data_IF_749311820243
#
_entry.id   IF_749311820243
#
_cell.length_a   1.000
_cell.length_b   1.000
_cell.length_c   1.000
_cell.angle_alpha   90.00
_cell.angle_beta   90.00
_cell.angle_gamma   90.00
#
_symmetry.space_group_name_H-M   'P 1'
#
loop_
_entity.id
_entity.type
_entity.pdbx_description
1 polymer ?
#
# COMPACT_ATOMS: atom_id res chain seq x y z
N UNK A 1 3.65 -10.04 -7.81
CA UNK A 1 4.27 -9.59 -6.27
C UNK A 1 3.11 -8.98 -5.59
N UNK A 2 2.49 -7.88 -6.04
CA UNK A 2 1.51 -7.16 -5.51
C UNK A 2 0.77 -7.17 -7.04
N UNK A 3 -0.39 -6.67 -6.85
CA UNK A 3 -1.82 -6.65 -8.00
C UNK A 3 -3.07 -5.79 -6.93
N UNK A 4 -3.36 -5.17 -7.88
CA UNK A 4 -4.62 -3.90 -7.40
C UNK A 4 -6.01 -5.01 -8.04
N UNK A 5 -6.88 -4.61 -7.21
CA UNK A 5 -8.36 -4.88 -7.59
C UNK A 5 -9.64 -3.92 -7.55
N UNK A 6 -9.83 -3.32 -8.36
CA UNK A 6 -9.78 -3.25 -9.93
C UNK A 6 -8.09 -3.10 -10.51
N UNK A 7 -8.00 -3.59 -11.47
CA UNK A 7 -6.34 -3.48 -11.67
C UNK A 7 -6.30 -1.46 -12.29
N UNK A 8 -7.88 -1.39 -12.97
CA UNK A 8 -8.09 -0.15 -12.86
C UNK A 8 -9.16 0.68 -12.03
N UNK A 9 -8.25 1.72 -11.31
CA UNK A 9 -9.20 2.88 -10.41
C UNK A 9 -8.62 3.51 -10.27
N UNK A 10 -9.36 4.62 -9.54
CA UNK A 10 -8.91 6.28 -9.26
C UNK A 10 -8.76 6.31 -7.77
N UNK A 11 -7.64 7.68 -7.72
CA UNK A 11 -7.32 7.54 -6.21
C UNK A 11 -8.25 7.52 -4.96
N UNK A 12 -9.69 8.47 -5.72
CA UNK A 12 -10.84 8.86 -5.02
C UNK A 12 -11.75 7.52 -4.84
N UNK A 13 -11.51 6.35 -5.25
CA UNK A 13 -12.19 4.62 -5.27
C UNK A 13 -11.66 4.39 -4.21
N UNK A 14 -12.40 3.13 -3.60
CA UNK A 14 -12.05 1.99 -2.42
C UNK A 14 -11.28 0.80 -3.61
N UNK A 15 -10.24 1.06 -3.48
CA UNK A 15 -9.14 -0.64 -4.43
C UNK A 15 -8.73 -1.38 -3.50
N UNK A 16 -8.37 -2.75 -3.86
CA UNK A 16 -7.98 -3.62 -2.43
C UNK A 16 -6.35 -3.68 -3.09
N UNK A 17 -5.63 -4.18 -2.41
CA UNK A 17 -3.99 -4.73 -2.80
C UNK A 17 -3.80 -5.97 -2.20
N UNK A 18 -3.38 -6.71 -3.22
CA UNK A 18 -3.17 -8.34 -2.61
C UNK A 18 -1.43 -8.35 -2.80
N UNK A 19 -0.66 -8.96 -1.74
CA UNK A 19 0.38 -8.95 -1.64
C UNK A 19 0.66 -10.26 -1.24
N UNK A 20 1.48 -11.19 -2.94
CA UNK A 20 2.20 -12.15 -2.78
C UNK A 20 3.49 -12.57 -1.90
N UNK A 21 3.53 -12.99 -0.64
CA UNK A 21 4.52 -12.44 -0.12
C UNK A 21 5.65 -13.65 -0.52
N UNK A 22 5.76 -14.92 -1.12
CA UNK A 22 6.20 -15.88 -0.91
C UNK A 22 7.21 -15.56 -2.26
N UNK A 23 8.70 -15.79 -1.90
CA UNK A 23 9.94 -15.24 -2.86
C UNK A 23 10.18 -14.04 -2.40
N UNK A 24 9.95 -13.21 -1.21
CA UNK A 24 10.19 -11.82 -0.95
C UNK A 24 10.51 -11.81 0.44
N UNK A 25 11.46 -11.29 1.16
CA UNK A 25 12.16 -11.16 2.49
C UNK A 25 10.64 -11.22 3.31
N UNK A 26 9.82 -11.08 3.21
CA UNK A 26 8.38 -11.39 3.91
C UNK A 26 7.82 -12.73 3.95
N UNK A 27 8.30 -13.60 3.17
CA UNK A 27 7.80 -15.32 2.92
C UNK A 27 7.42 -16.06 3.92
N UNK A 28 8.01 -15.26 5.21
CA UNK A 28 7.41 -16.45 6.40
C UNK A 28 6.69 -15.75 7.44
N UNK A 29 6.55 -14.03 6.96
CA UNK A 29 5.92 -13.24 8.17
C UNK A 29 4.53 -13.62 8.20
N UNK A 30 4.36 -14.22 9.76
CA UNK A 30 2.75 -14.19 10.35
C UNK A 30 1.79 -13.06 9.90
N UNK A 31 2.67 -12.12 10.01
CA UNK A 31 1.93 -10.68 9.68
C UNK A 31 2.31 -9.81 8.66
N UNK A 32 1.45 -9.21 8.13
CA UNK A 32 1.86 -8.32 6.63
C UNK A 32 1.43 -6.64 7.38
N UNK A 33 1.84 -5.66 7.00
CA UNK A 33 1.36 -4.32 7.26
C UNK A 33 1.57 -3.12 6.15
N UNK A 34 0.51 -2.85 5.61
CA UNK A 34 0.55 -1.56 4.33
C UNK A 34 0.88 -0.53 5.12
N UNK A 35 2.14 0.09 3.96
CA UNK A 35 2.58 1.22 4.47
C UNK A 35 2.71 1.93 2.99
N UNK A 36 2.87 3.09 3.39
CA UNK A 36 3.23 4.10 1.95
C UNK A 36 2.73 5.33 2.29
N UNK A 37 3.05 5.97 1.02
CA UNK A 37 3.17 7.51 0.99
C UNK A 37 2.10 7.83 -0.07
N UNK A 38 1.29 8.75 0.20
CA UNK A 38 1.01 9.93 -0.68
C UNK A 38 1.35 11.18 -1.16
N UNK A 39 1.18 11.38 -2.68
CA UNK A 39 1.30 12.72 -2.38
C UNK A 39 0.19 13.61 -2.95
N UNK A 40 -0.02 14.93 -2.49
CA UNK A 40 -1.42 15.38 -2.39
C UNK A 40 -1.32 16.52 -2.62
N UNK A 41 -2.70 17.54 -2.93
CA UNK A 41 -2.31 19.57 -2.77
C UNK A 41 -1.36 19.90 -3.51
N UNK A 42 -0.59 19.48 -4.44
CA UNK A 42 0.50 20.48 -4.92
C UNK A 42 1.89 20.02 -4.40
N UNK A 43 1.91 18.81 -4.03
CA UNK A 43 3.49 18.47 -3.95
C UNK A 43 3.40 17.81 -1.98
N UNK A 44 2.23 17.44 -1.04
CA UNK A 44 2.41 17.44 0.06
C UNK A 44 2.44 16.19 0.40
N UNK A 45 3.07 15.81 1.41
CA UNK A 45 3.29 14.31 2.12
C UNK A 45 2.51 13.24 2.57
N UNK A 46 1.93 12.63 3.03
CA UNK A 46 0.90 11.95 3.72
C UNK A 46 1.52 10.93 3.82
N UNK A 47 1.77 9.81 5.22
CA UNK A 47 2.56 8.63 5.26
C UNK A 47 2.16 7.95 6.28
N UNK A 48 1.99 6.72 5.82
CA UNK A 48 1.67 6.00 6.52
C UNK A 48 3.13 4.48 6.75
N UNK A 49 3.60 4.46 8.46
CA UNK A 49 5.04 3.84 8.01
C UNK A 49 4.75 2.87 9.51
N UNK A 50 4.47 3.17 10.33
CA UNK A 50 4.10 2.06 11.13
C UNK A 50 3.15 1.09 11.19
N UNK A 51 3.77 -0.17 11.83
CA UNK A 51 2.53 -1.34 11.87
C UNK A 51 1.23 -1.71 13.15
N UNK A 52 0.15 -0.80 12.55
CA UNK A 52 -0.71 -0.31 13.86
C UNK A 52 -1.78 -0.91 13.13
N UNK A 53 -2.74 -1.87 14.41
CA UNK A 53 -4.06 -2.53 13.53
C UNK A 53 -4.73 -1.85 12.28
N UNK A 54 -4.77 -0.79 11.98
CA UNK A 54 -5.61 -0.50 10.88
C UNK A 54 -5.18 -0.19 9.90
N UNK A 55 -3.88 -0.45 9.63
CA UNK A 55 -2.86 -0.48 8.10
C UNK A 55 -2.69 -2.75 8.24
N UNK A 56 -2.76 -3.41 8.92
CA UNK A 56 -3.10 -4.65 8.93
C UNK A 56 -3.38 -5.52 7.92
N UNK A 57 -2.41 -5.93 6.69
CA UNK A 57 -3.33 -7.40 5.94
C UNK A 57 -3.40 -8.13 6.50
N UNK A 58 -5.02 -8.83 5.52
CA UNK A 58 -5.50 -9.98 5.58
C UNK A 58 -4.73 -11.11 5.16
N UNK A 59 -4.99 -12.52 5.61
CA UNK A 59 -4.14 -13.52 5.08
C UNK A 59 -5.33 -14.15 4.70
N UNK A 60 -4.94 -14.60 3.47
CA UNK A 60 -6.36 -15.27 2.35
C UNK A 60 -5.34 -16.27 1.54
N UNK A 61 -5.16 -17.32 1.97
CA UNK A 61 -5.03 -18.20 0.92
C UNK A 61 -3.31 -18.14 0.45
N UNK A 62 -2.52 -18.00 1.25
CA UNK A 62 -1.36 -18.02 1.16
C UNK A 62 -1.08 -16.45 0.61
N UNK A 63 -1.62 -15.56 0.27
CA UNK A 63 -1.91 -13.92 -0.01
C UNK A 63 -2.13 -12.84 1.12
N UNK A 64 -1.32 -11.64 1.00
CA UNK A 64 -1.98 -10.58 2.06
C UNK A 64 -2.93 -9.68 1.49
N UNK A 65 -3.84 -9.50 1.57
CA UNK A 65 -5.10 -8.47 1.06
C UNK A 65 -5.21 -7.08 2.06
N UNK A 66 -5.64 -5.99 1.42
CA UNK A 66 -6.33 -5.35 2.14
C UNK A 66 -7.09 -4.56 1.27
N UNK A 67 -8.28 -3.98 1.32
CA UNK A 67 -9.05 -2.66 0.95
C UNK A 67 -8.83 -1.85 1.76
N UNK A 68 -8.70 -0.65 0.71
CA UNK A 68 -8.70 0.72 1.58
C UNK A 68 -9.02 1.69 0.54
N UNK A 69 -9.42 3.27 1.25
CA UNK A 69 -9.89 3.80 0.67
C UNK A 69 -8.87 5.18 0.94
N UNK A 70 -8.07 5.50 -0.33
CA UNK A 70 -6.45 6.03 -0.30
C UNK A 70 -6.50 7.26 1.07
N UNK A 71 -8.18 8.16 0.93
CA UNK A 71 -8.16 9.70 1.81
C UNK A 71 -8.38 8.85 3.22
N UNK A 72 -9.25 7.99 3.62
CA UNK A 72 -8.92 7.79 5.05
C UNK A 72 -7.69 6.92 5.58
N UNK A 73 -7.32 5.95 4.26
CA UNK A 73 -5.82 5.65 5.00
C UNK A 73 -4.58 6.01 5.00
N UNK A 74 -4.93 6.95 4.71
CA UNK A 74 -3.36 8.05 4.74
C UNK A 74 -4.34 9.54 5.45
N UNK A 75 -5.20 9.47 6.15
CA UNK A 75 -5.82 10.54 7.02
C UNK A 75 -6.17 11.73 6.71
N UNK A 76 -6.66 12.04 5.22
CA UNK A 76 -6.69 12.90 4.61
C UNK A 76 -8.39 13.72 4.73
N UNK A 77 -8.44 14.88 4.39
CA UNK A 77 -9.43 15.27 4.45
C UNK A 77 -10.43 14.92 3.10
N UNK A 78 -11.84 14.99 2.62
CA UNK A 78 -12.66 14.71 2.26
C UNK A 78 -12.60 15.22 0.54
N UNK A 79 -11.69 16.62 0.61
CA UNK A 79 -11.21 17.34 -0.36
C UNK A 79 -10.40 17.55 -1.09
N UNK A 80 -9.21 16.65 0.19
CA UNK A 80 -7.67 16.78 -0.60
C UNK A 80 -7.92 15.72 -1.76
N UNK A 81 -6.78 16.09 -2.80
CA UNK A 81 -6.73 15.89 -4.12
C UNK A 81 -5.35 15.03 -3.73
N UNK A 82 -5.33 13.44 -4.29
CA UNK A 82 -4.06 12.91 -4.26
C UNK A 82 -3.26 12.91 -6.03
N UNK A 83 -2.19 12.91 -5.40
CA UNK A 83 -2.13 12.81 -7.11
C UNK A 83 -1.12 12.05 -7.54
N UNK A 84 -0.25 11.11 -6.39
CA UNK A 84 0.31 9.72 -6.68
C UNK A 84 0.59 9.12 -5.36
N UNK A 85 0.32 7.68 -5.47
CA UNK A 85 0.34 6.53 -4.09
C UNK A 85 1.36 5.91 -4.25
N UNK A 86 2.09 5.40 -2.83
CA UNK A 86 3.52 4.78 -2.68
C UNK A 86 2.96 3.54 -2.19
N UNK A 87 3.49 2.69 -1.89
CA UNK A 87 3.03 1.66 -1.17
C UNK A 87 4.27 0.77 -0.64
N UNK A 88 4.38 0.10 0.09
CA UNK A 88 5.61 -0.90 0.63
C UNK A 88 4.67 -1.65 1.73
N UNK A 89 5.62 -2.72 2.15
CA UNK A 89 5.02 -3.83 2.62
C UNK A 89 6.04 -3.90 4.63
N UNK A 90 5.58 -4.13 5.04
CA UNK A 90 6.54 -4.78 6.51
C UNK A 90 6.08 -5.65 7.41
N UNK A 91 6.73 -6.14 8.06
CA UNK A 91 6.45 -7.20 9.14
C UNK A 91 5.92 -6.43 10.31
N UNK A 92 5.40 -7.59 11.46
CA UNK A 92 4.81 -6.48 12.96
C UNK A 92 5.75 -5.61 13.58
N UNK A 93 7.32 -6.14 13.24
CA UNK A 93 8.04 -5.24 13.96
C UNK A 93 8.89 -4.45 13.29
N UNK A 94 8.01 -4.18 11.65
CA UNK A 94 8.90 -2.94 11.19
C UNK A 94 10.21 -3.56 10.91
N UNK A 95 11.51 -4.72 10.82
CA UNK A 95 12.46 -4.96 10.98
C UNK A 95 12.80 -5.59 9.60
N UNK A 96 11.68 -6.37 8.88
CA UNK A 96 12.15 -6.57 7.64
C UNK A 96 10.70 -5.48 6.64
N UNK A 97 11.03 -5.05 5.71
CA UNK A 97 10.90 -3.92 4.91
C UNK A 97 10.91 -4.44 3.11
N UNK A 98 9.63 -4.73 2.04
CA UNK A 98 9.84 -5.23 0.98
C UNK A 98 9.36 -3.75 0.07
N UNK A 99 9.67 -3.28 -0.78
CA UNK A 99 9.99 -2.26 -1.15
C UNK A 99 10.19 -2.72 -2.88
N UNK A 100 10.12 -2.35 -4.08
CA UNK A 100 9.89 -2.67 -5.37
C UNK A 100 11.27 -2.86 -5.52
N UNK A 101 12.26 -3.84 -5.43
CA UNK A 101 13.68 -4.02 -6.11
C UNK A 101 13.80 -3.60 -7.47
N UNK A 102 13.06 -4.19 -8.47
CA UNK A 102 13.34 -4.17 -10.14
C UNK A 102 13.26 -2.49 -10.13
N UNK A 103 12.81 -1.62 -9.05
CA UNK A 103 12.68 0.04 -9.38
C UNK A 103 13.48 0.44 -8.28
N UNK A 104 15.19 -0.02 -7.96
CA UNK A 104 15.87 0.19 -6.90
C UNK A 104 15.30 0.40 -5.85
N UNK A 105 14.57 -0.95 -5.19
CA UNK A 105 14.16 -0.47 -3.83
C UNK A 105 13.51 0.57 -3.59
N UNK A 106 12.75 1.29 -4.28
CA UNK A 106 12.16 2.34 -4.29
C UNK A 106 10.86 1.62 -3.59
N UNK A 107 9.58 2.61 -2.79
CA UNK A 107 8.23 2.02 -2.95
C UNK A 107 7.41 1.70 -4.22
N UNK A 108 6.60 0.71 -4.03
CA UNK A 108 5.54 0.47 -5.30
C UNK A 108 4.95 1.94 -5.45
N UNK A 109 4.71 2.08 -7.04
CA UNK A 109 4.13 3.57 -7.33
C UNK A 109 2.66 2.78 -8.16
N UNK A 110 1.50 3.14 -7.34
CA UNK A 110 0.33 2.63 -7.82
C UNK A 110 -0.20 3.74 -8.80
N UNK A 111 -0.50 3.87 -9.71
CA UNK A 111 -0.94 4.79 -10.93
C UNK A 111 -2.63 4.51 -10.94
N UNK A 112 -3.06 5.69 -10.97
CA UNK A 112 -4.87 5.72 -11.38
C UNK A 112 -5.32 6.08 -12.77
N UNK A 113 -6.31 5.36 -13.15
CA UNK A 113 -6.81 5.55 -14.23
C UNK A 113 -6.86 7.14 -14.82
N UNK A 114 -7.02 7.53 -16.41
CA UNK A 114 -7.08 8.20 -16.45
C UNK A 114 -8.25 8.62 -17.17
N UNK A 115 -8.73 7.51 -17.02
CA UNK A 115 -10.48 7.81 -17.58
C UNK A 115 -11.57 8.20 -16.12
#
# INVERSE_FOLDING_TARGET
MFTTTPSVFRYGDVFGITFSHGGTALKDAGEVYLCGTAIHDGGQKAEVSAAVPRNRMELISSRFEKYLYPKDFFGLPSDAVIEELYFYFINADGSIVVKDDENGGQEFFVEQSDE
#
